data_IF_611366011464
#
_entry.id   IF_611366011464
#
_cell.length_a   1.000
_cell.length_b   1.000
_cell.length_c   1.000
_cell.angle_alpha   90.00
_cell.angle_beta   90.00
_cell.angle_gamma   90.00
#
_symmetry.space_group_name_H-M   'P 1'
#
loop_
_entity.id
_entity.type
_entity.pdbx_description
1 polymer ?
#
# COMPACT_ATOMS: atom_id res chain seq x y z
N UNK A 1 -7.34 -34.52 79.19
CA UNK A 1 -6.31 -35.32 79.22
C UNK A 1 -5.06 -35.49 77.69
N UNK A 2 -4.48 -34.50 77.33
CA UNK A 2 -2.91 -34.69 77.15
C UNK A 2 -2.71 -35.98 76.18
N UNK A 3 -2.05 -35.89 74.89
CA UNK A 3 -0.98 -34.55 74.47
C UNK A 3 -0.16 -35.15 73.47
N UNK A 4 0.18 -34.16 72.71
CA UNK A 4 1.44 -33.81 72.22
C UNK A 4 2.23 -34.37 71.28
N UNK A 5 2.90 -33.59 70.19
CA UNK A 5 3.54 -33.92 68.71
C UNK A 5 3.46 -33.28 67.62
N UNK A 6 4.38 -32.09 67.96
CA UNK A 6 4.84 -31.13 66.50
C UNK A 6 5.79 -31.39 66.00
N UNK A 7 5.93 -29.96 65.03
CA UNK A 7 6.82 -29.92 63.85
C UNK A 7 6.85 -29.56 62.72
N UNK A 8 6.83 -28.84 61.78
CA UNK A 8 7.41 -27.44 61.94
C UNK A 8 7.39 -26.69 60.37
N UNK A 9 7.18 -25.13 61.06
CA UNK A 9 6.36 -23.94 60.08
C UNK A 9 8.14 -23.52 59.83
N UNK A 10 8.85 -23.42 58.29
CA UNK A 10 9.56 -22.46 58.18
C UNK A 10 9.35 -21.25 57.75
N UNK A 11 9.82 -20.22 58.92
CA UNK A 11 9.33 -18.91 58.44
C UNK A 11 10.77 -18.15 57.35
N UNK A 12 9.86 -17.05 56.41
CA UNK A 12 10.73 -15.97 55.88
C UNK A 12 10.92 -14.77 56.89
N UNK A 13 12.45 -14.84 56.26
CA UNK A 13 13.53 -13.25 57.21
C UNK A 13 13.30 -12.71 55.56
N UNK A 14 12.56 -11.33 55.83
CA UNK A 14 13.06 -10.24 54.87
C UNK A 14 14.12 -9.19 55.43
N UNK A 15 14.69 -8.51 54.42
CA UNK A 15 15.72 -7.72 54.84
C UNK A 15 17.14 -8.09 53.99
N UNK A 16 18.35 -7.48 53.49
CA UNK A 16 18.42 -5.76 53.22
C UNK A 16 19.34 -5.71 51.94
N UNK A 17 18.62 -4.90 51.21
CA UNK A 17 19.62 -4.10 50.05
C UNK A 17 20.80 -3.62 49.94
N UNK A 18 21.38 -3.72 48.53
CA UNK A 18 22.01 -3.40 47.82
C UNK A 18 23.63 -4.10 47.11
N UNK A 19 23.33 -4.56 46.05
CA UNK A 19 24.17 -3.82 44.97
C UNK A 19 23.05 -3.53 43.97
N UNK A 20 23.80 -2.55 43.36
CA UNK A 20 23.58 -2.45 41.63
C UNK A 20 24.51 -1.81 41.20
N UNK A 21 25.08 -2.68 40.07
CA UNK A 21 26.44 -2.82 39.92
C UNK A 21 26.44 -3.58 38.48
N UNK A 22 26.26 -2.12 37.52
CA UNK A 22 26.44 -2.70 35.75
C UNK A 22 27.20 -4.04 35.15
N UNK A 23 25.99 -4.34 34.17
CA UNK A 23 26.06 -5.17 33.12
C UNK A 23 25.50 -4.91 32.05
N UNK A 24 25.45 -3.59 31.65
CA UNK A 24 24.78 -3.47 30.16
C UNK A 24 26.28 -3.80 28.90
N UNK A 25 25.82 -4.47 27.79
CA UNK A 25 27.32 -4.34 27.22
C UNK A 25 27.45 -6.11 26.83
N UNK A 26 26.31 -5.90 25.65
CA UNK A 26 27.68 -6.31 24.54
C UNK A 26 26.22 -6.65 23.32
N UNK A 27 25.81 -5.81 22.76
CA UNK A 27 25.32 -5.72 21.54
C UNK A 27 26.16 -4.95 20.25
N UNK A 28 26.68 -5.74 19.62
CA UNK A 28 27.13 -5.94 18.53
C UNK A 28 26.54 -4.84 17.00
N UNK A 29 27.34 -3.49 18.09
CA UNK A 29 27.15 -2.38 16.51
C UNK A 29 28.23 -2.71 15.61
N UNK A 30 27.41 -2.91 14.75
CA UNK A 30 27.59 -3.29 13.03
C UNK A 30 27.24 -2.06 12.78
N UNK A 31 27.93 -1.15 11.98
CA UNK A 31 26.97 0.22 11.96
C UNK A 31 26.29 0.24 10.56
N UNK A 32 25.36 0.71 10.59
CA UNK A 32 24.50 1.48 9.58
C UNK A 32 25.42 2.46 9.77
N UNK A 33 26.35 2.95 8.62
CA UNK A 33 26.47 3.86 8.05
C UNK A 33 25.01 5.16 7.68
N UNK A 34 24.88 5.20 8.46
CA UNK A 34 23.40 6.21 8.25
C UNK A 34 24.50 7.54 7.33
N UNK A 35 23.74 7.84 5.97
CA UNK A 35 24.02 9.30 5.16
C UNK A 35 23.52 10.39 6.12
N UNK A 36 23.79 10.63 6.89
CA UNK A 36 23.73 11.96 7.54
C UNK A 36 23.31 13.05 6.55
N UNK A 37 22.59 13.84 5.95
CA UNK A 37 21.99 14.91 5.30
C UNK A 37 20.99 14.82 4.61
N UNK A 38 20.25 14.09 4.42
CA UNK A 38 18.89 14.33 3.58
C UNK A 38 17.86 14.40 4.31
N UNK A 39 16.89 15.23 4.22
CA UNK A 39 15.42 15.11 5.35
C UNK A 39 14.89 13.60 4.32
N UNK A 40 14.66 13.11 5.74
CA UNK A 40 13.82 11.23 5.43
C UNK A 40 12.36 11.94 4.46
N UNK A 41 12.34 11.24 3.24
CA UNK A 41 11.24 11.41 2.22
C UNK A 41 10.31 10.65 3.29
N UNK A 42 8.93 11.62 3.67
CA UNK A 42 7.62 10.92 4.29
C UNK A 42 7.22 9.55 3.14
N UNK A 43 7.13 8.22 4.34
CA UNK A 43 6.71 7.12 4.18
C UNK A 43 5.32 7.42 3.38
N UNK A 44 5.14 6.54 2.47
CA UNK A 44 3.06 6.44 2.32
C UNK A 44 2.59 6.23 3.37
N UNK A 45 3.01 5.27 4.63
CA UNK A 45 2.35 4.88 6.07
C UNK A 45 1.72 6.02 7.10
N UNK A 46 2.36 7.14 6.49
CA UNK A 46 2.77 8.27 7.33
C UNK A 46 1.34 8.84 7.02
N UNK A 47 0.81 9.50 8.47
CA UNK A 47 -0.54 9.88 8.87
C UNK A 47 -0.96 10.69 8.42
N UNK A 48 -0.20 12.07 7.91
CA UNK A 48 -0.51 13.15 6.99
C UNK A 48 -0.46 12.79 5.96
N UNK A 49 0.53 11.68 5.14
CA UNK A 49 0.11 11.33 3.98
C UNK A 49 -1.35 10.47 3.73
N UNK A 50 -1.33 9.71 4.51
CA UNK A 50 -2.43 9.12 4.11
C UNK A 50 -3.72 9.91 4.30
N UNK A 51 -3.81 11.10 5.80
CA UNK A 51 -4.77 11.98 5.19
C UNK A 51 -5.09 12.56 4.07
N UNK A 52 -4.59 13.01 3.62
CA UNK A 52 -4.43 13.91 2.25
C UNK A 52 -5.06 12.82 1.29
N UNK A 53 -4.03 11.75 1.38
CA UNK A 53 -4.88 10.55 -0.31
C UNK A 53 -6.13 10.48 0.63
N UNK A 54 -6.67 10.05 1.42
CA UNK A 54 -7.82 10.00 1.69
C UNK A 54 -8.67 11.20 1.08
N UNK A 55 -8.81 12.44 1.33
CA UNK A 55 -9.82 13.11 1.17
C UNK A 55 -9.76 13.55 -0.33
N UNK A 56 -8.15 13.20 -1.31
CA UNK A 56 -8.53 12.88 -2.68
C UNK A 56 -9.06 11.96 -3.15
N UNK A 57 -9.15 10.58 -2.37
CA UNK A 57 -9.98 9.61 -2.94
C UNK A 57 -11.23 9.62 -3.27
N UNK A 58 -12.31 10.26 -2.04
CA UNK A 58 -13.29 10.80 -1.96
C UNK A 58 -14.33 9.71 -1.28
N UNK A 59 -15.50 9.80 -1.23
CA UNK A 59 -16.40 8.32 -0.58
C UNK A 59 -17.77 8.41 -1.20
N UNK A 60 -17.86 7.89 -2.24
CA UNK A 60 -18.98 7.79 -3.33
C UNK A 60 -19.92 6.28 -2.96
N UNK A 61 -20.49 6.16 -1.83
CA UNK A 61 -21.35 5.20 -1.33
C UNK A 61 -22.00 4.08 -2.61
N UNK A 62 -22.12 4.52 -3.54
CA UNK A 62 -22.76 4.07 -4.40
C UNK A 62 -22.19 2.90 -5.48
N UNK A 63 -20.72 3.65 -5.29
CA UNK A 63 -19.35 2.78 -6.40
C UNK A 63 -18.87 2.11 -5.23
N UNK A 64 -18.54 2.52 -3.67
CA UNK A 64 -18.07 1.69 -3.12
C UNK A 64 -18.88 0.02 -2.96
N UNK A 65 -20.31 0.12 -2.79
CA UNK A 65 -21.37 -0.78 -2.71
C UNK A 65 -21.72 -1.22 -3.86
N UNK A 66 -21.12 -1.60 -5.09
CA UNK A 66 -21.67 -1.59 -6.49
C UNK A 66 -22.37 -3.27 -6.18
N UNK A 67 -23.29 -3.56 -6.71
CA UNK A 67 -23.79 -4.54 -6.84
C UNK A 67 -22.67 -5.76 -7.81
N UNK A 68 -22.03 -6.76 -6.46
CA UNK A 68 -21.55 -7.75 -7.03
C UNK A 68 -22.25 -8.94 -7.64
N UNK A 69 -21.82 -9.49 -9.14
CA UNK A 69 -22.16 -10.74 -9.26
C UNK A 69 -21.77 -12.00 -8.27
N UNK A 70 -22.80 -11.83 -7.84
CA UNK A 70 -22.24 -13.59 -6.38
C UNK A 70 -24.02 -14.17 -6.11
N UNK A 71 -24.20 -15.03 -5.56
CA UNK A 71 -25.57 -15.70 -5.54
C UNK A 71 -26.83 -14.65 -4.49
N UNK A 72 -27.72 -14.50 -4.70
CA UNK A 72 -28.60 -13.69 -4.69
C UNK A 72 -29.15 -14.09 -3.42
N UNK A 73 -29.39 -13.30 -2.45
CA UNK A 73 -30.49 -14.23 -1.24
C UNK A 73 -31.13 -12.58 -1.63
N UNK A 74 -32.60 -12.96 -1.00
CA UNK A 74 -33.78 -11.76 -0.94
C UNK A 74 -33.65 -10.89 -0.31
N UNK A 75 -33.71 -10.02 -0.99
CA UNK A 75 -33.50 -8.52 0.08
C UNK A 75 -34.54 -8.25 1.48
N UNK A 76 -33.72 -7.76 2.05
CA UNK A 76 -34.37 -7.29 3.86
C UNK A 76 -34.91 -6.16 3.81
N UNK A 77 -36.55 -5.65 3.78
CA UNK A 77 -36.99 -4.69 4.26
C UNK A 77 -37.04 -4.32 5.65
N UNK A 78 -36.79 -2.80 5.74
CA UNK A 78 -36.76 -2.43 7.17
C UNK A 78 -37.65 -1.14 7.30
N UNK A 79 -38.74 -0.76 8.39
CA UNK A 79 -39.25 0.78 8.53
C UNK A 79 -38.17 1.59 9.28
N UNK A 80 -37.60 2.59 9.02
CA UNK A 80 -36.96 3.49 9.58
C UNK A 80 -37.41 4.55 9.64
N UNK A 81 -37.22 5.04 11.08
CA UNK A 81 -37.32 6.88 11.15
C UNK A 81 -36.15 7.53 10.90
N UNK A 82 -36.48 8.97 10.31
CA UNK A 82 -35.52 9.71 10.01
C UNK A 82 -33.60 9.61 10.93
N UNK A 83 -33.88 9.45 11.78
CA UNK A 83 -33.11 9.28 12.73
C UNK A 83 -32.34 7.92 12.68
N UNK A 84 -33.06 7.15 12.69
CA UNK A 84 -32.20 5.67 12.06
C UNK A 84 -31.60 5.09 10.60
N UNK A 85 -32.22 6.40 9.69
CA UNK A 85 -31.70 6.16 8.30
C UNK A 85 -30.06 6.97 8.48
N UNK A 86 -30.26 8.01 9.29
CA UNK A 86 -29.34 8.69 9.31
C UNK A 86 -28.13 7.70 10.60
N UNK A 87 -28.48 7.05 11.46
CA UNK A 87 -27.55 6.56 11.71
C UNK A 87 -26.85 5.33 10.99
N UNK A 88 -27.81 4.55 10.32
CA UNK A 88 -27.54 3.50 9.33
C UNK A 88 -26.59 4.24 7.92
N UNK A 89 -26.87 5.14 7.17
CA UNK A 89 -26.06 6.15 6.93
C UNK A 89 -24.48 6.16 7.28
N UNK A 90 -24.64 6.33 8.02
CA UNK A 90 -23.09 6.69 9.29
C UNK A 90 -21.95 5.25 9.25
N UNK A 91 -22.69 4.29 9.37
CA UNK A 91 -22.43 3.04 9.56
C UNK A 91 -22.21 2.51 8.56
N UNK A 92 -22.63 2.54 7.04
CA UNK A 92 -22.48 2.76 6.16
C UNK A 92 -21.26 2.76 5.42
N UNK A 93 -20.96 5.11 6.19
CA UNK A 93 -19.64 5.21 5.68
C UNK A 93 -18.48 4.85 6.16
N UNK A 94 -18.49 4.46 7.93
CA UNK A 94 -17.41 3.68 8.53
C UNK A 94 -17.13 2.26 7.95
N UNK A 95 -18.01 1.63 7.44
CA UNK A 95 -17.98 0.04 6.64
C UNK A 95 -17.02 0.54 5.20
N UNK A 96 -17.94 1.64 4.79
CA UNK A 96 -16.98 2.44 3.46
C UNK A 96 -15.41 2.59 3.67
N UNK A 97 -15.20 3.32 4.76
CA UNK A 97 -13.59 3.91 5.12
C UNK A 97 -12.84 2.76 5.32
N UNK A 98 -13.71 1.44 6.24
CA UNK A 98 -12.86 0.31 6.09
C UNK A 98 -12.56 -0.48 4.99
N UNK A 99 -13.39 -0.49 3.91
CA UNK A 99 -12.88 -1.24 2.70
C UNK A 99 -11.68 -0.19 1.50
N UNK A 100 -12.14 1.15 2.05
CA UNK A 100 -11.46 1.87 1.28
C UNK A 100 -10.01 2.00 1.40
N UNK A 101 -9.47 1.29 2.43
CA UNK A 101 -8.03 1.30 3.12
C UNK A 101 -7.15 0.58 2.09
N UNK A 102 -6.56 1.33 2.02
CA UNK A 102 -5.17 1.62 0.87
C UNK A 102 -3.76 0.19 1.34
N UNK A 103 -3.68 -0.38 -0.01
CA UNK A 103 -2.77 -1.36 0.60
C UNK A 103 -1.43 -0.70 0.87
N UNK A 104 -0.69 -0.96 1.49
CA UNK A 104 0.85 -0.32 1.87
C UNK A 104 1.52 -0.23 0.47
N UNK A 105 2.14 0.29 0.16
CA UNK A 105 3.17 0.69 -1.14
C UNK A 105 4.78 -0.05 -0.50
N UNK A 106 5.03 -1.22 -0.94
CA UNK A 106 6.90 -1.63 -0.80
C UNK A 106 7.34 -0.95 -1.89
N UNK A 107 8.56 -1.18 -1.86
CA UNK A 107 9.42 -1.18 -2.75
C UNK A 107 9.59 -2.91 -2.64
N UNK A 108 10.68 -3.52 -4.22
CA UNK A 108 10.43 -4.36 -4.64
C UNK A 108 11.98 -5.45 -4.07
N UNK A 109 11.25 -6.73 -3.58
CA UNK A 109 12.16 -7.47 -2.36
C UNK A 109 13.34 -8.02 -3.16
N UNK A 110 14.63 -8.03 -3.07
CA UNK A 110 16.12 -8.77 -2.94
C UNK A 110 15.91 -10.28 -3.31
N UNK A 111 16.23 -10.10 -4.41
CA UNK A 111 16.16 -11.97 -4.63
C UNK A 111 17.15 -12.25 -3.64
N UNK A 112 16.85 -14.10 -2.81
CA UNK A 112 17.16 -14.79 -2.04
C UNK A 112 18.10 -15.96 -2.64
N UNK A 113 19.82 -15.56 -2.79
CA UNK A 113 20.65 -16.46 -2.64
C UNK A 113 21.56 -16.77 -1.54
N UNK A 114 20.73 -17.39 -1.05
CA UNK A 114 21.45 -18.02 0.32
C UNK A 114 21.84 -19.17 0.29
N UNK A 115 23.08 -20.30 0.15
CA UNK A 115 23.33 -21.57 0.37
C UNK A 115 23.65 -22.02 1.88
N UNK A 116 23.44 -23.04 2.24
CA UNK A 116 23.34 -23.35 3.58
C UNK A 116 24.30 -24.81 4.15
N UNK A 117 24.60 -25.47 2.70
CA UNK A 117 25.31 -26.87 2.49
C UNK A 117 25.26 -27.26 1.09
N UNK A 118 26.46 -27.66 0.54
CA UNK A 118 26.84 -28.71 -0.31
C UNK A 118 27.92 -29.22 0.07
N UNK A 119 27.06 -30.54 -0.60
CA UNK A 119 27.57 -31.89 -0.55
C UNK A 119 27.63 -32.32 -1.97
N UNK A 120 28.51 -32.55 -2.64
CA UNK A 120 29.03 -32.51 -3.49
C UNK A 120 29.17 -34.67 -4.23
N UNK A 121 28.91 -34.96 -3.27
CA UNK A 121 29.15 -36.80 -3.27
C UNK A 121 27.36 -37.23 -3.82
N UNK A 122 26.47 -36.22 -3.60
CA UNK A 122 25.17 -36.76 -3.85
C UNK A 122 25.14 -35.68 -5.31
N UNK A 123 26.07 -35.57 -6.34
CA UNK A 123 25.90 -35.02 -7.73
C UNK A 123 25.76 -35.70 -8.44
N UNK A 124 24.89 -36.06 -9.39
CA UNK A 124 24.64 -37.18 -10.11
C UNK A 124 23.55 -37.99 -9.47
N UNK A 125 23.16 -37.69 -8.16
CA UNK A 125 22.17 -39.18 -7.89
C UNK A 125 20.69 -39.00 -8.29
N UNK A 126 20.26 -37.92 -8.14
CA UNK A 126 19.27 -37.54 -8.21
C UNK A 126 18.57 -36.62 -9.41
N UNK A 127 17.66 -36.91 -10.16
CA UNK A 127 17.05 -36.08 -11.59
C UNK A 127 16.41 -35.23 -11.16
N UNK A 128 15.98 -35.40 -9.82
CA UNK A 128 15.06 -33.71 -9.72
C UNK A 128 15.49 -33.00 -8.32
N UNK A 129 14.72 -32.01 -8.44
CA UNK A 129 15.22 -30.73 -7.18
C UNK A 129 13.98 -31.26 -6.25
N UNK A 130 14.69 -31.29 -4.87
CA UNK A 130 13.51 -31.31 -3.46
C UNK A 130 13.60 -29.99 -3.23
N UNK A 131 12.16 -29.79 -2.50
CA UNK A 131 11.80 -28.85 -2.08
C UNK A 131 10.80 -29.11 -0.42
N UNK A 132 11.47 -28.70 0.48
CA UNK A 132 11.49 -29.09 1.89
C UNK A 132 10.77 -27.52 2.19
N UNK A 133 9.36 -27.94 2.93
CA UNK A 133 8.80 -26.43 3.57
C UNK A 133 8.09 -26.91 5.18
N UNK A 134 8.38 -25.98 5.80
CA UNK A 134 8.30 -26.03 7.26
C UNK A 134 6.67 -25.92 6.70
N UNK A 135 5.72 -27.07 7.68
CA UNK A 135 4.48 -26.78 7.95
C UNK A 135 3.70 -26.39 9.69
N UNK A 136 4.70 -25.54 10.27
CA UNK A 136 4.29 -25.13 11.49
C UNK A 136 3.50 -23.96 11.49
N UNK A 137 2.42 -24.20 12.06
CA UNK A 137 1.18 -22.98 12.34
C UNK A 137 1.38 -21.97 12.83
N UNK A 138 1.98 -21.56 13.78
CA UNK A 138 2.42 -21.03 14.44
C UNK A 138 3.26 -19.78 14.19
N UNK A 139 4.24 -19.81 12.91
CA UNK A 139 5.25 -19.63 12.36
C UNK A 139 4.93 -18.58 11.06
N UNK A 140 5.03 -16.87 11.23
CA UNK A 140 4.50 -16.16 10.18
C UNK A 140 5.50 -16.70 8.71
N UNK A 141 4.52 -16.53 7.49
CA UNK A 141 5.05 -17.04 6.13
C UNK A 141 6.04 -16.24 5.80
N UNK A 142 6.29 -15.04 6.22
CA UNK A 142 7.84 -14.27 5.76
C UNK A 142 9.34 -15.16 6.70
N UNK A 143 8.86 -15.76 7.36
CA UNK A 143 9.96 -15.87 8.61
C UNK A 143 10.01 -17.63 8.63
N UNK A 144 9.00 -17.96 8.15
CA UNK A 144 8.82 -19.60 7.53
C UNK A 144 10.19 -20.04 6.55
N UNK A 145 10.95 -21.00 7.02
CA UNK A 145 11.59 -22.19 6.52
C UNK A 145 11.56 -22.82 5.16
N UNK A 146 11.97 -23.04 4.08
CA UNK A 146 11.61 -23.66 2.58
C UNK A 146 13.17 -23.48 2.15
N UNK A 147 13.58 -24.93 1.82
CA UNK A 147 14.76 -25.11 1.42
C UNK A 147 14.63 -25.99 0.19
N UNK A 148 15.22 -25.75 -0.82
CA UNK A 148 15.44 -26.64 -1.60
C UNK A 148 16.74 -27.15 -2.07
N UNK A 149 16.87 -28.63 -2.25
CA UNK A 149 17.63 -29.41 -2.61
C UNK A 149 18.02 -29.65 -4.25
N UNK A 150 19.07 -29.33 -4.29
CA UNK A 150 19.03 -29.38 -6.07
C UNK A 150 20.05 -30.54 -6.32
N UNK A 151 20.09 -30.89 -7.61
CA UNK A 151 20.60 -31.92 -8.31
C UNK A 151 22.08 -32.22 -8.28
N UNK A 152 22.07 -31.21 -7.76
CA UNK A 152 24.14 -30.53 -7.47
C UNK A 152 24.86 -30.79 -6.21
N UNK A 153 24.09 -31.08 -5.00
CA UNK A 153 24.00 -32.11 -3.99
C UNK A 153 24.11 -30.57 -3.16
N UNK A 154 23.74 -29.25 -3.85
CA UNK A 154 23.66 -28.25 -2.87
C UNK A 154 22.05 -27.68 -2.58
N UNK A 155 22.08 -27.77 -1.00
CA UNK A 155 20.88 -26.91 -0.06
C UNK A 155 20.69 -25.32 -0.06
N UNK A 156 19.84 -25.56 -0.78
CA UNK A 156 19.74 -23.56 -0.84
C UNK A 156 18.73 -23.05 -0.25
N UNK A 157 18.16 -22.11 0.14
CA UNK A 157 16.94 -21.30 0.18
C UNK A 157 16.16 -21.26 -0.92
N UNK A 158 15.04 -21.77 -0.60
CA UNK A 158 14.07 -21.15 -1.78
C UNK A 158 14.27 -19.57 -2.48
N UNK A 159 13.78 -20.10 -3.95
CA UNK A 159 13.41 -18.65 -4.29
C UNK A 159 12.39 -18.10 -3.63
N UNK A 160 11.73 -16.42 -4.03
CA UNK A 160 10.87 -16.08 -3.77
C UNK A 160 10.07 -16.60 -4.23
N UNK A 161 9.75 -16.75 -5.56
CA UNK A 161 8.69 -17.44 -6.41
C UNK A 161 8.38 -19.14 -5.82
N UNK A 162 9.43 -19.77 -5.54
CA UNK A 162 9.46 -20.57 -5.18
C UNK A 162 8.78 -20.98 -3.97
N UNK A 163 9.24 -20.62 -3.10
CA UNK A 163 8.17 -19.70 -1.55
C UNK A 163 6.75 -19.55 -2.21
N UNK A 164 6.74 -18.50 -2.80
CA UNK A 164 5.01 -18.14 -2.96
C UNK A 164 4.00 -19.31 -3.57
N UNK A 165 4.85 -20.10 -4.19
CA UNK A 165 3.93 -21.31 -4.59
C UNK A 165 3.77 -22.50 -3.61
N UNK A 166 4.92 -22.61 -2.84
CA UNK A 166 5.19 -23.55 -1.78
C UNK A 166 4.01 -23.20 -0.49
N UNK A 167 4.17 -21.49 -0.25
CA UNK A 167 3.02 -21.55 0.65
C UNK A 167 1.64 -21.50 0.02
N UNK A 168 1.24 -21.47 -1.28
CA UNK A 168 -0.30 -21.37 -1.84
C UNK A 168 -0.62 -22.71 -1.76
N UNK A 169 0.14 -24.20 -1.92
CA UNK A 169 0.20 -25.32 -2.22
C UNK A 169 -0.34 -25.91 -0.75
N UNK A 170 0.59 -25.54 0.00
CA UNK A 170 0.19 -25.86 1.90
C UNK A 170 -0.93 -25.10 2.50
N UNK A 171 -1.03 -23.64 1.88
CA UNK A 171 -1.99 -22.86 3.10
C UNK A 171 -1.98 -22.30 2.26
N UNK A 172 -3.87 -22.60 1.41
CA UNK A 172 -4.09 -22.07 0.26
C UNK A 172 -5.15 -20.80 0.88
N UNK A 173 -5.15 -19.63 0.07
CA UNK A 173 -5.62 -18.38 0.44
C UNK A 173 -6.82 -18.19 -0.85
N UNK A 174 -7.66 -17.55 -0.62
CA UNK A 174 -8.94 -17.56 -1.43
C UNK A 174 -8.54 -16.56 -2.55
N UNK A 175 -9.02 -16.41 -3.76
CA UNK A 175 -8.44 -15.55 -4.59
C UNK A 175 -6.98 -15.98 -4.94
N UNK A 176 -6.33 -16.77 -4.59
CA UNK A 176 -4.42 -16.86 -5.23
C UNK A 176 -4.36 -18.44 -5.87
N UNK A 177 -3.82 -18.09 -7.33
CA UNK A 177 -3.59 -19.19 -7.52
C UNK A 177 -1.80 -19.52 -7.95
N UNK A 178 -2.13 -20.75 -7.58
CA UNK A 178 -0.64 -21.88 -7.54
C UNK A 178 0.26 -21.40 -8.27
N UNK A 179 -0.25 -21.49 -9.72
CA UNK A 179 0.42 -20.45 -11.61
C UNK A 179 -0.63 -19.38 -11.48
N UNK A 180 0.62 -18.44 -11.93
CA UNK A 180 -0.28 -16.89 -11.83
C UNK A 180 -0.91 -17.02 -13.33
N UNK A 181 -2.34 -16.70 -13.06
CA UNK A 181 -3.01 -16.28 -14.35
C UNK A 181 -2.03 -15.62 -15.70
N UNK A 182 -2.53 -15.89 -16.49
CA UNK A 182 -2.29 -15.46 -17.98
C UNK A 182 -2.28 -14.01 -18.40
N UNK A 183 -3.90 -13.37 -17.73
CA UNK A 183 -3.87 -12.16 -17.96
C UNK A 183 -3.02 -11.19 -17.37
N UNK A 184 -1.89 -11.62 -16.27
CA UNK A 184 -1.35 -10.75 -16.40
C UNK A 184 0.01 -10.82 -17.01
N UNK A 185 0.21 -11.00 -18.04
CA UNK A 185 1.48 -11.07 -19.93
C UNK A 185 0.81 -10.09 -19.66
N UNK A 186 2.09 -8.96 -20.69
CA UNK A 186 1.67 -7.83 -20.95
C UNK A 186 0.44 -7.72 -21.91
N UNK A 187 0.72 -8.39 -22.77
CA UNK A 187 -0.26 -8.30 -24.03
C UNK A 187 -1.71 -8.99 -23.80
N UNK A 188 -1.81 -9.70 -23.15
CA UNK A 188 -3.54 -9.14 -22.55
C UNK A 188 -3.85 -8.14 -21.47
N UNK A 189 -2.86 -7.41 -20.57
CA UNK A 189 -3.69 -6.48 -20.12
C UNK A 189 -3.66 -5.35 -21.17
N UNK A 190 -3.43 -4.92 -22.32
CA UNK A 190 -3.38 -4.34 -23.00
C UNK A 190 -5.43 -4.50 -23.46
N UNK A 191 -5.61 -5.63 -23.63
CA UNK A 191 -7.08 -5.74 -24.20
C UNK A 191 -8.09 -5.62 -22.97
N UNK A 192 -7.77 -5.81 -21.76
CA UNK A 192 -7.91 -5.08 -20.33
C UNK A 192 -8.49 -3.88 -20.22
N UNK A 193 -7.67 -3.01 -20.37
CA UNK A 193 -7.35 -1.60 -20.08
C UNK A 193 -8.27 -1.19 -21.79
N UNK A 194 -8.41 -1.53 -22.79
CA UNK A 194 -9.60 -1.04 -23.59
C UNK A 194 -11.13 -1.40 -23.30
N UNK A 195 -11.27 -2.57 -22.10
CA UNK A 195 -12.74 -2.59 -21.54
C UNK A 195 -12.70 -1.72 -20.44
N UNK A 196 -11.87 -0.44 -19.99
CA UNK A 196 -11.58 0.29 -18.89
C UNK A 196 -12.04 -0.68 -17.50
N UNK A 197 -11.37 -1.82 -17.59
CA UNK A 197 -11.48 -2.75 -16.33
C UNK A 197 -10.11 -2.85 -15.35
N UNK A 198 -9.66 -1.41 -15.14
CA UNK A 198 -8.42 -1.09 -14.61
C UNK A 198 -8.61 -1.88 -13.08
N UNK A 199 -9.73 -1.36 -12.69
CA UNK A 199 -10.19 -1.45 -11.08
C UNK A 199 -9.85 -3.33 -10.71
N UNK A 200 -10.45 -3.84 -11.60
CA UNK A 200 -10.63 -5.26 -11.99
C UNK A 200 -8.97 -6.37 -11.86
N UNK A 201 -8.47 -5.40 -12.39
CA UNK A 201 -6.50 -6.06 -13.01
C UNK A 201 -6.14 -5.86 -10.98
N UNK A 202 -6.30 -4.19 -10.84
CA UNK A 202 -5.89 -4.58 -9.47
C UNK A 202 -6.33 -5.05 -8.68
N UNK A 203 -7.32 -4.99 -8.63
CA UNK A 203 -8.38 -6.30 -7.48
C UNK A 203 -7.92 -7.75 -7.35
N UNK A 204 -7.76 -8.38 -8.80
CA UNK A 204 -7.15 -9.28 -9.10
C UNK A 204 -5.35 -9.42 -8.76
N UNK A 205 -4.78 -8.44 -9.27
CA UNK A 205 -3.27 -8.33 -8.41
C UNK A 205 -3.08 -8.69 -7.00
N UNK A 206 -3.83 -7.70 -6.14
CA UNK A 206 -4.22 -7.84 -4.80
C UNK A 206 -4.50 -8.72 -4.35
N UNK A 207 -4.91 -9.92 -4.68
CA UNK A 207 -4.95 -11.20 -4.09
C UNK A 207 -4.75 -12.36 -5.32
N UNK A 208 -3.51 -11.91 -6.09
CA UNK A 208 -2.58 -13.09 -6.23
C UNK A 208 -1.13 -12.63 -6.03
N UNK A 209 -0.85 -11.90 -5.56
CA UNK A 209 0.33 -11.36 -5.44
C UNK A 209 1.18 -10.62 -4.06
N UNK A 210 2.22 -11.15 -3.65
CA UNK A 210 2.29 -10.18 -2.56
C UNK A 210 3.05 -8.50 -2.67
N UNK A 211 2.77 -7.69 -1.87
CA UNK A 211 2.34 -6.09 -2.34
C UNK A 211 4.34 -5.75 -2.26
N UNK A 212 5.65 -6.25 -2.09
CA UNK A 212 7.01 -5.92 -2.66
C UNK A 212 6.78 -7.08 -3.79
N UNK A 213 6.37 -8.14 -4.59
CA UNK A 213 6.64 -9.12 -5.29
C UNK A 213 7.16 -7.88 -6.61
N UNK A 214 7.82 -8.48 -7.65
CA UNK A 214 8.06 -7.48 -9.18
C UNK A 214 7.18 -7.87 -9.80
N UNK A 215 6.26 -8.76 -9.80
CA UNK A 215 5.28 -8.72 -10.78
C UNK A 215 4.28 -7.92 -10.09
N UNK A 216 4.01 -7.64 -8.87
CA UNK A 216 2.95 -6.77 -8.44
C UNK A 216 3.05 -5.37 -8.66
N UNK A 217 4.83 -4.82 -8.52
CA UNK A 217 4.62 -3.76 -9.02
C UNK A 217 4.94 -3.72 -10.14
N UNK A 218 5.25 -4.10 -10.81
CA UNK A 218 5.45 -4.23 -12.75
C UNK A 218 3.63 -4.19 -13.03
N UNK A 219 2.58 -4.94 -12.40
CA UNK A 219 1.39 -4.51 -13.00
C UNK A 219 0.47 -3.24 -12.68
N UNK A 220 0.75 -2.60 -11.59
CA UNK A 220 0.54 -1.25 -10.82
C UNK A 220 0.42 -0.42 -11.60
N UNK A 221 2.36 -0.64 -11.67
CA UNK A 221 2.79 0.86 -12.47
C UNK A 221 2.17 0.74 -14.15
N UNK A 222 1.96 -0.46 -14.98
CA UNK A 222 1.29 -0.27 -16.06
C UNK A 222 0.25 0.16 -15.64
N UNK A 223 -0.94 -0.31 -14.64
CA UNK A 223 -1.92 0.41 -14.95
C UNK A 223 -2.21 1.55 -15.15
N UNK A 224 -1.18 2.14 -14.27
CA UNK A 224 -1.04 3.56 -13.97
C UNK A 224 -0.40 4.29 -15.00
N UNK A 225 0.61 4.05 -15.79
CA UNK A 225 0.75 4.99 -17.16
C UNK A 225 -0.53 4.66 -18.20
N UNK A 226 -1.34 3.30 -18.32
CA UNK A 226 -2.02 3.67 -18.97
C UNK A 226 -3.39 4.61 -18.51
N UNK A 227 -3.95 5.16 -17.48
CA UNK A 227 -5.00 5.84 -16.84
C UNK A 227 -4.01 6.67 -16.93
N UNK A 228 -2.76 6.84 -16.73
CA UNK A 228 -2.23 8.26 -17.12
C UNK A 228 -2.60 8.86 -18.31
N UNK A 229 -2.19 7.47 -20.06
CA UNK A 229 -2.00 8.26 -21.55
C UNK A 229 -3.74 8.31 -21.44
N UNK A 230 -4.71 7.91 -21.12
CA UNK A 230 -6.17 8.19 -21.16
C UNK A 230 -6.64 8.81 -20.72
N UNK A 231 -5.63 9.61 -19.81
CA UNK A 231 -6.54 10.36 -18.51
C UNK A 231 -8.17 10.01 -17.81
N UNK A 232 -8.33 8.62 -17.55
CA UNK A 232 -9.19 7.91 -17.09
C UNK A 232 -8.87 7.67 -15.39
N UNK A 233 -8.73 8.73 -14.85
CA UNK A 233 -8.75 8.66 -13.63
C UNK A 233 -9.90 8.67 -12.35
N UNK A 234 -10.72 8.66 -12.73
CA UNK A 234 -12.31 8.55 -12.74
C UNK A 234 -12.55 6.90 -12.14
N UNK A 235 -12.01 5.90 -13.16
CA UNK A 235 -12.33 4.31 -13.04
C UNK A 235 -11.63 4.50 -11.41
N UNK A 236 -10.19 4.84 -11.03
CA UNK A 236 -10.32 4.25 -9.47
C UNK A 236 -10.60 5.27 -8.46
N UNK A 237 -11.04 6.51 -8.83
CA UNK A 237 -11.61 7.28 -7.67
C UNK A 237 -12.79 6.53 -6.68
N UNK A 238 -12.81 6.70 -5.56
CA UNK A 238 -13.57 6.36 -4.94
C UNK A 238 -13.38 4.56 -4.34
N UNK A 239 -11.86 4.51 -4.79
CA UNK A 239 -11.22 2.57 -4.68
C UNK A 239 -10.23 2.96 -3.95
N UNK A 240 -9.62 1.57 -3.62
CA UNK A 240 -8.49 1.84 -2.27
C UNK A 240 -6.93 1.93 -3.06
N UNK A 241 -7.13 1.81 -4.13
CA UNK A 241 -6.07 2.04 -5.42
C UNK A 241 -5.87 3.22 -5.29
N UNK A 242 -6.76 4.64 -5.67
CA UNK A 242 -6.12 5.58 -5.94
C UNK A 242 -5.36 6.28 -4.66
N UNK A 243 -5.10 5.98 -3.72
CA UNK A 243 -3.69 6.75 -3.11
C UNK A 243 -2.30 5.91 -3.65
N UNK A 244 -2.64 4.92 -4.23
CA UNK A 244 -1.23 3.78 -4.48
C UNK A 244 -0.75 4.71 -6.01
N UNK A 245 -1.88 4.87 -6.73
CA UNK A 245 -1.62 5.89 -8.48
C UNK A 245 -0.78 7.37 -7.93
N UNK A 246 -2.18 8.07 -7.02
CA UNK A 246 -1.19 9.39 -6.88
C UNK A 246 0.07 9.34 -6.42
N UNK A 247 0.49 8.26 -5.16
CA UNK A 247 1.46 8.27 -4.77
C UNK A 247 3.00 8.17 -5.89
N UNK A 248 2.60 7.06 -6.91
CA UNK A 248 2.94 6.56 -7.87
C UNK A 248 3.50 7.97 -9.20
N UNK A 249 2.48 8.52 -9.07
CA UNK A 249 2.55 9.70 -10.03
C UNK A 249 3.19 10.75 -9.28
N UNK A 250 3.49 11.45 -8.01
CA UNK A 250 4.00 12.15 -7.53
C UNK A 250 5.63 11.92 -7.77
N UNK A 251 6.10 10.56 -6.95
CA UNK A 251 7.18 10.32 -7.34
C UNK A 251 7.96 10.09 -8.92
N UNK A 252 6.91 10.00 -10.03
CA UNK A 252 7.73 10.41 -11.11
C UNK A 252 7.64 11.73 -11.98
N UNK A 253 7.12 12.24 -10.96
CA UNK A 253 6.42 14.16 -11.41
C UNK A 253 5.92 14.21 -12.36
N UNK A 254 4.57 13.14 -12.61
CA UNK A 254 3.84 13.27 -13.76
C UNK A 254 2.08 13.39 -12.99
N UNK A 255 1.92 14.92 -12.33
CA UNK A 255 1.42 14.97 -11.74
C UNK A 255 0.27 16.00 -12.66
N UNK A 256 0.37 16.53 -13.83
CA UNK A 256 -0.22 17.35 -14.94
C UNK A 256 -1.20 16.81 -14.96
N UNK A 257 -1.56 15.37 -15.75
CA UNK A 257 -2.62 14.99 -15.60
C UNK A 257 -3.99 14.82 -15.24
N UNK A 258 -3.49 14.81 -13.62
CA UNK A 258 -4.46 14.05 -12.32
C UNK A 258 -4.91 16.17 -11.94
N UNK A 259 -3.91 17.02 -12.29
CA UNK A 259 -4.26 17.86 -11.49
C UNK A 259 -5.46 18.50 -13.05
N UNK A 260 -5.10 18.63 -13.54
CA UNK A 260 -6.07 19.00 -15.07
C UNK A 260 -7.84 17.83 -14.94
N UNK A 261 -7.48 16.45 -14.36
CA UNK A 261 -8.86 16.00 -14.31
C UNK A 261 -9.67 16.67 -13.03
N UNK A 262 -8.75 17.02 -11.75
CA UNK A 262 -9.46 17.80 -10.78
C UNK A 262 -9.71 18.92 -10.90
N UNK A 263 -9.40 19.76 -11.78
CA UNK A 263 -10.23 21.20 -12.32
C UNK A 263 -11.15 21.19 -12.81
N UNK A 264 -11.04 20.28 -14.02
CA UNK A 264 -12.54 19.94 -14.68
C UNK A 264 -13.60 19.61 -13.81
N UNK A 265 -13.37 18.74 -12.66
CA UNK A 265 -14.27 18.22 -11.93
C UNK A 265 -14.95 19.15 -10.38
N UNK A 266 -13.77 20.15 -10.44
CA UNK A 266 -14.25 21.17 -9.45
C UNK A 266 -13.84 21.33 -8.42
N UNK A 267 -12.52 20.05 -8.01
CA UNK A 267 -12.08 19.30 -7.26
C UNK A 267 -10.92 20.63 -6.69
N UNK A 268 -10.94 21.60 -6.15
CA UNK A 268 -10.00 22.63 -6.21
C UNK A 268 -9.30 22.10 -5.11
N UNK A 269 -9.73 21.56 -3.96
CA UNK A 269 -9.37 21.23 -2.79
C UNK A 269 -8.57 19.67 -2.67
N UNK A 270 -9.26 18.91 -3.30
CA UNK A 270 -8.19 17.90 -3.49
C UNK A 270 -6.96 18.32 -4.78
N UNK A 271 -6.82 19.03 -5.99
CA UNK A 271 -5.99 19.89 -6.34
C UNK A 271 -4.60 20.70 -4.99
N UNK A 272 -5.05 21.14 -4.51
CA UNK A 272 -4.55 21.83 -3.10
C UNK A 272 -3.50 20.61 -2.75
N UNK A 273 -4.38 19.89 -2.23
CA UNK A 273 -4.24 18.67 -1.62
C UNK A 273 -2.79 18.08 -2.31
N UNK A 274 -3.06 17.62 -3.41
CA UNK A 274 -1.84 17.07 -4.36
C UNK A 274 -0.55 17.39 -4.40
N UNK A 275 -0.94 19.32 -4.13
CA UNK A 275 0.08 19.91 -4.77
C UNK A 275 1.03 20.15 -3.59
N UNK A 276 0.36 20.11 -2.03
CA UNK A 276 0.95 19.92 -0.72
C UNK A 276 1.32 18.27 -0.57
N UNK A 277 0.93 17.32 -1.59
CA UNK A 277 1.32 15.94 -1.06
C UNK A 277 3.07 16.00 -1.69
N UNK A 278 3.10 16.95 -2.94
CA UNK A 278 4.29 17.15 -3.71
C UNK A 278 5.18 17.55 -3.18
N UNK A 279 4.59 18.88 -2.44
CA UNK A 279 6.35 19.62 -1.90
C UNK A 279 6.63 18.97 -0.50
N UNK A 280 5.87 17.92 -0.15
CA UNK A 280 6.04 17.20 1.10
C UNK A 280 7.64 16.13 0.94
N UNK A 281 7.50 15.63 -0.09
CA UNK A 281 7.81 14.79 -1.19
C UNK A 281 9.04 15.21 -1.76
N UNK A 282 8.69 16.61 -2.50
CA UNK A 282 9.72 17.09 -2.92
C UNK A 282 9.97 18.30 -2.71
N UNK A 283 10.80 18.36 -1.18
CA UNK A 283 11.21 20.09 -0.61
C UNK A 283 12.09 20.98 -1.28
N UNK A 284 13.06 20.34 -2.60
CA UNK A 284 14.22 20.73 -3.39
C UNK A 284 13.16 21.80 -4.04
N UNK A 285 12.55 21.31 -4.59
CA UNK A 285 11.53 22.17 -5.34
C UNK A 285 11.71 23.49 -5.55
N UNK A 286 11.47 24.47 -6.58
CA UNK A 286 11.38 26.19 -6.98
C UNK A 286 9.75 26.04 -6.27
N UNK A 287 9.31 25.53 -6.54
CA UNK A 287 7.54 25.54 -6.23
C UNK A 287 7.48 25.53 -4.62
N UNK A 288 8.01 24.29 -3.77
CA UNK A 288 8.30 24.11 -2.63
C UNK A 288 8.71 25.36 -1.68
N UNK A 289 9.85 26.31 -2.51
CA UNK A 289 10.37 27.31 -1.51
C UNK A 289 9.60 28.29 -1.72
N UNK A 290 8.69 28.38 -2.96
CA UNK A 290 8.06 30.01 -2.65
C UNK A 290 6.92 29.72 -2.34
N UNK A 291 6.31 28.84 -2.16
CA UNK A 291 5.09 28.27 -1.64
C UNK A 291 5.55 28.56 0.26
N UNK A 292 6.68 28.12 0.78
CA UNK A 292 7.13 28.42 2.11
C UNK A 292 7.47 30.40 2.06
N UNK A 293 7.88 30.02 1.16
CA UNK A 293 8.25 31.97 1.49
C UNK A 293 7.08 32.55 1.63
N UNK A 294 6.50 32.66 0.62
CA UNK A 294 4.78 33.37 0.15
C UNK A 294 3.33 32.92 1.42
N UNK A 295 3.56 31.43 2.07
CA UNK A 295 2.43 31.43 2.80
C UNK A 295 1.31 31.19 1.60
N UNK A 296 1.41 30.52 0.34
CA UNK A 296 0.37 30.86 -0.81
C UNK A 296 -0.97 29.64 -0.15
N UNK A 297 -1.83 29.79 -0.32
CA UNK A 297 -2.87 29.12 -0.08
C UNK A 297 -3.89 29.08 -1.09
N UNK A 298 -4.97 27.89 -1.45
CA UNK A 298 -5.46 27.84 -2.77
C UNK A 298 -5.22 27.51 -4.08
N UNK A 299 -5.62 28.62 -4.79
CA UNK A 299 -5.18 28.76 -6.29
C UNK A 299 -3.94 29.31 -6.43
N UNK A 300 -3.41 30.21 -5.55
CA UNK A 300 -2.06 30.86 -6.16
C UNK A 300 -1.13 29.77 -5.32
N UNK A 301 -1.18 28.75 -4.81
CA UNK A 301 -0.57 27.55 -4.80
C UNK A 301 -0.86 26.90 -6.22
N UNK A 302 -1.28 26.57 -6.93
CA UNK A 302 -1.60 25.59 -8.15
C UNK A 302 -1.15 26.76 -9.41
N UNK A 303 -1.18 27.86 -9.36
CA UNK A 303 -0.76 29.00 -10.18
C UNK A 303 1.21 28.96 -10.35
N UNK A 304 1.59 29.59 -8.83
CA UNK A 304 2.98 28.84 -8.64
C UNK A 304 3.92 27.65 -9.47
N UNK A 305 3.23 26.12 -8.94
CA UNK A 305 3.36 25.37 -9.23
C UNK A 305 3.28 25.01 -10.72
N UNK A 306 2.32 25.53 -11.75
CA UNK A 306 1.75 25.26 -12.88
C UNK A 306 3.32 26.17 -13.30
N UNK A 307 3.51 27.38 -13.22
CA UNK A 307 4.64 28.46 -13.77
C UNK A 307 6.12 27.47 -13.87
N UNK A 308 6.22 27.06 -12.32
CA UNK A 308 7.81 26.89 -11.72
C UNK A 308 7.57 24.96 -12.43
N UNK A 309 7.12 24.64 -12.46
CA UNK A 309 7.21 22.42 -12.71
C UNK A 309 6.61 22.12 -13.48
N UNK A 310 5.61 22.37 -14.41
CA UNK A 310 4.85 21.83 -15.11
C UNK A 310 4.92 21.98 -16.47
N UNK A 311 4.87 20.50 -17.27
CA UNK A 311 5.10 19.99 -18.85
C UNK A 311 4.07 21.42 -19.34
N UNK A 312 3.12 21.18 -18.63
CA UNK A 312 1.52 21.44 -19.61
C UNK A 312 1.02 22.72 -18.97
N UNK A 313 1.70 23.81 -19.04
CA UNK A 313 1.36 24.92 -18.17
C UNK A 313 0.46 25.48 -19.20
N UNK A 314 0.05 25.89 -20.03
CA UNK A 314 -1.04 26.53 -21.32
C UNK A 314 -2.26 25.74 -20.59
N UNK A 315 -1.97 24.36 -21.06
CA UNK A 315 -3.68 23.57 -20.23
C UNK A 315 -3.87 23.71 -19.37
N UNK A 316 -3.34 23.51 -18.52
CA UNK A 316 -3.69 24.00 -17.00
C UNK A 316 -3.99 25.64 -16.54
N UNK A 317 -3.36 26.48 -17.21
CA UNK A 317 -3.73 27.64 -17.09
C UNK A 317 -4.77 27.89 -17.52
N UNK A 318 -5.71 27.99 -18.92
CA UNK A 318 -6.44 27.17 -19.45
C UNK A 318 -7.81 26.79 -19.00
N UNK A 319 -7.49 25.34 -18.59
CA UNK A 319 -8.18 25.40 -17.18
C UNK A 319 -8.79 25.69 -15.84
N UNK A 320 -7.97 26.55 -15.62
CA UNK A 320 -8.05 27.31 -14.84
C UNK A 320 -8.87 28.71 -14.84
N UNK A 321 -8.96 29.12 -15.90
CA UNK A 321 -9.43 30.30 -16.56
C UNK A 321 -10.78 29.98 -16.58
N UNK A 322 -11.70 28.95 -17.68
CA UNK A 322 -12.31 28.04 -17.51
C UNK A 322 -13.19 28.04 -16.48
N UNK A 323 -12.36 27.75 -15.24
CA UNK A 323 -12.67 27.50 -13.89
C UNK A 323 -13.64 28.67 -13.34
N UNK A 324 -12.59 30.11 -13.33
CA UNK A 324 -12.67 31.17 -12.97
C UNK A 324 -14.02 31.27 -13.54
N UNK A 325 -14.46 31.65 -15.01
CA UNK A 325 -15.44 32.01 -15.68
C UNK A 325 -16.33 31.06 -15.33
N UNK A 326 -16.23 29.78 -15.24
CA UNK A 326 -17.89 28.96 -14.89
C UNK A 326 -18.76 29.98 -13.33
N UNK A 327 -17.44 29.39 -12.20
CA UNK A 327 -17.60 30.12 -10.93
C UNK A 327 -18.01 31.63 -10.84
N UNK A 328 -17.56 32.06 -12.09
CA UNK A 328 -18.35 33.81 -12.15
C UNK A 328 -19.49 34.19 -12.36
N UNK A 329 -20.09 33.34 -13.41
CA UNK A 329 -21.35 32.96 -13.75
C UNK A 329 -22.48 32.27 -12.94
N UNK A 330 -21.96 31.71 -12.13
CA UNK A 330 -22.28 30.42 -11.09
C UNK A 330 -22.94 31.22 -9.57
N UNK A 331 -22.06 32.82 -9.65
CA UNK A 331 -22.57 33.30 -8.28
C UNK A 331 -23.44 35.09 -9.21
N UNK A 332 -23.32 34.75 -10.20
CA UNK A 332 -24.01 36.08 -10.83
C UNK A 332 -25.12 35.84 -10.65
N UNK A 333 -25.77 34.09 -11.10
CA UNK A 333 -27.04 33.77 -11.53
C UNK A 333 -28.22 33.17 -9.91
#
# INVERSE_FOLDING_TARGET
>A
MAALGARSAMSVPTRLARVAGALWGWRARRGLRQEEGKPAKPSFTDEAVQNLLYKMTGINLQKVFRPVKKELTPPKYKLMTEAQLQEATRKAIEEAKEKLTMPPVLNERKPIDDILAEDRFLEGTETTKYIFTDLTYSTPHRERFIVVRETNGVLRKATWEERDRMIQIFFPQEGRRVIPPVLFQDEHLVTVFQQDRHEDVLNMCIAQFEPDSPDYIRVHHRTYDDIEKHAKYDLLRSTRHFGGMVWYLVNRKKTDGLLIDMIHRDLLEDATSLITLYHMLHPECQSAKEAKEGKLQGVDLIKVFVKTESRKEGYIQLALQAYEEAMATSTAS
#
